data_IF_567972783864
#
_entry.id   IF_567972783864
#
_cell.length_a   1.000
_cell.length_b   1.000
_cell.length_c   1.000
_cell.angle_alpha   90.00
_cell.angle_beta   90.00
_cell.angle_gamma   90.00
#
_symmetry.space_group_name_H-M   'P 1'
#
loop_
_entity.id
_entity.type
_entity.pdbx_description
1 polymer ?
#
# COMPACT_ATOMS: atom_id res chain seq x y z
N UNK A 1 -17.89 9.39 -39.38
CA UNK A 1 -16.90 9.25 -37.97
C UNK A 1 -17.06 8.78 -36.49
N UNK A 2 -18.22 8.10 -35.84
CA UNK A 2 -18.43 8.24 -34.43
C UNK A 2 -17.00 7.94 -33.83
N UNK A 3 -16.71 9.00 -33.63
CA UNK A 3 -15.80 9.16 -32.55
C UNK A 3 -15.82 8.50 -31.19
N UNK A 4 -15.25 7.78 -30.81
CA UNK A 4 -15.13 7.19 -29.57
C UNK A 4 -15.25 8.37 -28.21
N UNK A 5 -16.27 8.47 -27.64
CA UNK A 5 -16.96 9.15 -26.74
C UNK A 5 -16.86 8.76 -25.64
N UNK A 6 -16.39 7.48 -25.29
CA UNK A 6 -16.24 6.60 -23.56
C UNK A 6 -14.98 6.26 -23.56
N UNK A 7 -14.79 6.89 -22.56
CA UNK A 7 -13.43 6.48 -22.00
C UNK A 7 -13.62 5.70 -20.40
N UNK A 8 -12.73 5.42 -19.96
CA UNK A 8 -12.62 4.49 -18.61
C UNK A 8 -11.87 5.23 -17.88
N UNK A 9 -12.01 5.66 -16.28
CA UNK A 9 -10.97 6.30 -15.40
C UNK A 9 -11.03 5.55 -14.47
N UNK A 10 -9.48 4.81 -13.94
CA UNK A 10 -9.39 4.01 -12.90
C UNK A 10 -8.18 4.30 -12.01
N UNK A 11 -7.84 3.47 -10.63
CA UNK A 11 -6.85 3.92 -10.04
C UNK A 11 -5.32 3.86 -11.10
N UNK A 12 -5.35 2.90 -11.88
CA UNK A 12 -4.19 2.04 -12.33
C UNK A 12 -3.81 3.02 -13.52
N UNK A 13 -4.23 4.24 -13.43
CA UNK A 13 -3.98 5.12 -14.93
C UNK A 13 -2.49 6.11 -14.69
N UNK A 14 -2.22 6.17 -15.39
CA UNK A 14 -1.17 7.29 -14.64
C UNK A 14 -1.35 8.75 -14.83
N UNK A 15 -0.85 9.70 -13.93
CA UNK A 15 -1.64 10.58 -14.07
C UNK A 15 -1.57 11.60 -15.04
N UNK A 16 -0.61 11.37 -16.06
CA UNK A 16 -1.15 12.01 -17.23
C UNK A 16 -2.26 12.19 -18.04
N UNK A 17 -2.26 10.37 -17.89
CA UNK A 17 -3.74 9.58 -18.54
C UNK A 17 -4.72 10.21 -18.13
N UNK A 18 -5.00 10.79 -16.65
CA UNK A 18 -6.19 11.27 -15.87
C UNK A 18 -6.62 12.38 -16.52
N UNK A 19 -5.30 13.25 -16.58
CA UNK A 19 -5.20 14.58 -16.76
C UNK A 19 -6.09 14.81 -18.55
N UNK A 20 -5.70 14.26 -18.75
CA UNK A 20 -6.13 14.01 -20.56
C UNK A 20 -7.64 13.47 -20.29
N UNK A 21 -8.42 12.66 -19.75
CA UNK A 21 -9.42 12.35 -19.69
C UNK A 21 -10.50 13.59 -19.02
N UNK A 22 -9.82 14.24 -18.06
CA UNK A 22 -10.32 15.44 -17.29
C UNK A 22 -10.64 16.20 -18.58
N UNK A 23 -9.27 16.71 -19.14
CA UNK A 23 -9.44 17.86 -20.54
C UNK A 23 -10.25 17.65 -21.36
N UNK A 24 -10.11 16.00 -21.61
CA UNK A 24 -11.13 15.58 -22.93
C UNK A 24 -12.64 15.43 -22.38
N UNK A 25 -13.03 15.37 -21.26
CA UNK A 25 -14.58 15.34 -20.60
C UNK A 25 -14.98 16.92 -20.54
N UNK A 26 -14.07 17.81 -20.05
CA UNK A 26 -14.25 19.56 -19.68
C UNK A 26 -14.59 19.82 -21.05
N UNK A 27 -13.95 19.96 -22.21
CA UNK A 27 -13.93 20.34 -22.90
C UNK A 27 -14.92 19.68 -24.10
N UNK A 28 -15.84 18.82 -23.42
CA UNK A 28 -16.82 18.04 -24.45
C UNK A 28 -16.71 16.70 -25.32
N UNK A 29 -15.29 16.57 -25.59
CA UNK A 29 -14.55 15.55 -26.25
C UNK A 29 -15.29 14.15 -26.02
N UNK A 30 -14.60 13.89 -25.00
CA UNK A 30 -15.98 12.93 -24.03
C UNK A 30 -16.52 13.06 -23.71
N UNK A 31 -17.73 12.06 -23.99
CA UNK A 31 -18.99 12.73 -23.29
C UNK A 31 -19.36 11.67 -22.48
N UNK A 32 -18.86 10.53 -22.08
CA UNK A 32 -19.25 9.13 -21.17
C UNK A 32 -18.27 8.78 -20.29
N UNK A 33 -17.66 9.19 -19.36
CA UNK A 33 -16.81 8.18 -18.33
C UNK A 33 -17.05 7.17 -17.25
N UNK A 34 -16.77 6.19 -17.57
CA UNK A 34 -16.58 5.11 -16.75
C UNK A 34 -15.83 4.91 -15.73
N UNK A 35 -16.43 4.84 -14.07
CA UNK A 35 -14.92 5.12 -13.54
C UNK A 35 -15.54 4.89 -12.30
N UNK A 36 -14.67 4.19 -11.11
CA UNK A 36 -14.57 3.86 -10.10
C UNK A 36 -14.83 4.75 -8.85
N UNK A 37 -15.70 4.35 -7.95
CA UNK A 37 -16.00 5.76 -6.78
C UNK A 37 -14.99 6.68 -6.30
N UNK A 38 -13.33 6.29 -6.44
CA UNK A 38 -12.57 6.72 -6.31
C UNK A 38 -12.31 8.23 -7.43
N UNK A 39 -12.88 8.54 -8.50
CA UNK A 39 -13.31 9.53 -8.74
C UNK A 39 -14.75 10.15 -8.89
N UNK A 40 -15.58 9.66 -8.28
CA UNK A 40 -16.46 10.47 -7.02
C UNK A 40 -15.95 11.32 -6.20
N UNK A 41 -14.88 10.64 -5.49
CA UNK A 41 -14.41 11.73 -4.30
C UNK A 41 -13.28 12.95 -4.22
N UNK A 42 -12.81 12.56 -5.52
CA UNK A 42 -11.41 13.43 -6.16
C UNK A 42 -11.06 14.72 -6.88
N UNK A 43 -12.56 14.28 -7.72
CA UNK A 43 -12.57 15.03 -9.18
C UNK A 43 -13.43 15.81 -9.12
N UNK A 44 -13.52 17.81 -9.56
CA UNK A 44 -14.07 18.26 -10.15
C UNK A 44 -14.62 18.21 -11.72
N UNK A 45 -15.56 16.92 -11.50
CA UNK A 45 -15.87 16.97 -13.12
C UNK A 45 -17.42 16.56 -12.97
N UNK A 46 -18.78 17.47 -12.84
CA UNK A 46 -19.96 17.54 -13.14
C UNK A 46 -20.39 17.28 -13.94
N UNK A 47 -21.30 16.21 -14.44
CA UNK A 47 -21.90 15.61 -15.23
C UNK A 47 -23.43 15.83 -15.07
N UNK A 48 -24.31 16.01 -16.24
CA UNK A 48 -25.58 16.26 -16.31
C UNK A 48 -26.67 14.85 -15.49
N UNK A 49 -25.66 13.99 -16.08
CA UNK A 49 -26.45 12.33 -15.41
C UNK A 49 -25.50 11.46 -14.65
N UNK A 50 -25.46 11.19 -13.65
CA UNK A 50 -24.05 10.22 -12.70
C UNK A 50 -25.27 8.88 -12.73
N UNK A 51 -24.65 8.35 -13.32
CA UNK A 51 -25.40 6.64 -13.42
C UNK A 51 -24.62 6.13 -12.31
N UNK A 52 -25.37 5.32 -11.39
CA UNK A 52 -24.62 4.18 -10.54
C UNK A 52 -24.93 3.05 -10.71
N UNK A 53 -23.87 2.41 -11.12
CA UNK A 53 -24.50 1.27 -11.42
C UNK A 53 -24.87 -0.10 -10.50
N UNK A 54 -24.13 0.51 -9.39
CA UNK A 54 -23.98 -0.80 -8.62
C UNK A 54 -23.98 -0.07 -6.72
N UNK A 55 -24.34 -0.63 -6.14
CA UNK A 55 -25.20 0.10 -4.61
C UNK A 55 -23.78 -0.86 -4.03
N UNK A 56 -23.03 -2.24 -3.96
CA UNK A 56 -21.99 -2.80 -3.15
C UNK A 56 -21.18 -3.06 -3.81
N UNK A 57 -20.04 -3.30 -3.00
CA UNK A 57 -18.74 -3.33 -3.58
C UNK A 57 -17.79 -4.27 -2.62
N UNK A 58 -16.69 -5.03 -3.00
CA UNK A 58 -16.28 -5.74 -2.19
C UNK A 58 -15.33 -5.36 -0.73
N UNK A 59 -15.52 -5.74 0.56
CA UNK A 59 -15.12 -5.46 1.06
C UNK A 59 -14.13 -6.82 1.57
N UNK A 60 -13.74 -6.41 3.36
CA UNK A 60 -13.01 -7.58 3.73
C UNK A 60 -13.76 -8.76 3.78
N UNK A 61 -14.85 -8.88 4.08
CA UNK A 61 -15.98 -10.40 4.16
C UNK A 61 -16.47 -10.38 3.07
N UNK A 62 -16.32 -9.82 1.95
CA UNK A 62 -17.38 -10.40 0.79
C UNK A 62 -18.26 -9.14 -0.13
N UNK A 63 -18.87 -8.97 -0.64
CA UNK A 63 -19.89 -8.30 -1.33
C UNK A 63 -20.42 -7.45 0.01
N UNK A 64 -20.00 -5.88 0.45
CA UNK A 64 -21.34 -5.23 1.25
C UNK A 64 -21.73 -3.98 0.61
N UNK A 65 -22.96 -3.56 1.18
CA UNK A 65 -23.26 -2.29 0.81
C UNK A 65 -22.29 -1.18 0.80
N UNK A 66 -22.55 0.17 0.05
CA UNK A 66 -21.73 0.95 -0.22
C UNK A 66 -22.32 1.90 1.15
N UNK A 67 -21.74 2.79 1.94
CA UNK A 67 -22.12 3.85 2.58
C UNK A 67 -23.50 5.13 2.17
N UNK A 68 -24.42 5.22 2.34
CA UNK A 68 -25.09 6.09 2.02
C UNK A 68 -24.65 7.43 1.80
N UNK A 69 -23.23 7.95 2.51
CA UNK A 69 -22.68 9.24 2.36
C UNK A 69 -21.93 9.03 1.31
N UNK A 70 -21.45 7.60 0.39
CA UNK A 70 -20.73 7.30 -0.64
C UNK A 70 -21.60 7.33 -1.78
N UNK A 71 -22.90 6.85 -1.66
CA UNK A 71 -23.46 7.00 -2.41
C UNK A 71 -23.96 8.49 -3.00
N UNK A 72 -23.76 9.59 -1.75
CA UNK A 72 -24.70 10.78 -1.94
C UNK A 72 -23.19 11.84 -2.76
N UNK A 73 -22.29 11.08 -2.61
CA UNK A 73 -20.92 11.59 -3.31
C UNK A 73 -21.04 11.63 -4.53
N UNK A 74 -20.89 10.04 -5.11
CA UNK A 74 -21.74 9.55 -6.20
C UNK A 74 -22.96 10.49 -6.76
N UNK A 75 -23.94 10.67 -6.75
CA UNK A 75 -25.07 10.86 -6.90
C UNK A 75 -25.05 12.49 -6.99
N UNK A 76 -24.05 13.33 -5.78
CA UNK A 76 -24.08 14.48 -6.30
C UNK A 76 -23.23 15.00 -7.33
N UNK A 77 -22.81 14.10 -8.07
CA UNK A 77 -22.08 14.45 -9.42
C UNK A 77 -22.95 14.90 -10.53
N UNK A 78 -24.51 14.42 -10.58
CA UNK A 78 -25.24 14.97 -11.21
C UNK A 78 -25.41 16.70 -11.11
N UNK A 79 -25.62 17.19 -12.17
CA UNK A 79 -25.71 18.52 -12.27
C UNK A 79 -24.78 19.08 -12.46
N UNK A 80 -24.91 20.27 -13.09
CA UNK A 80 -23.54 21.40 -13.83
C UNK A 80 -24.02 22.71 -13.12
N UNK A 81 -23.77 23.09 -12.41
CA UNK A 81 -24.37 24.51 -11.78
C UNK A 81 -23.96 25.75 -12.65
N UNK A 82 -23.48 25.86 -13.36
CA UNK A 82 -22.95 26.84 -14.61
C UNK A 82 -24.02 26.72 -15.50
N UNK A 83 -24.69 25.50 -15.84
CA UNK A 83 -25.05 25.06 -17.57
C UNK A 83 -26.42 24.09 -17.34
N UNK A 84 -26.71 23.58 -15.95
CA UNK A 84 -27.77 22.95 -15.82
C UNK A 84 -28.80 23.27 -14.86
N UNK A 85 -29.88 23.62 -14.86
CA UNK A 85 -31.33 23.58 -13.92
C UNK A 85 -31.43 22.70 -12.78
N UNK A 86 -31.31 21.20 -13.55
CA UNK A 86 -31.18 20.03 -12.50
C UNK A 86 -29.79 18.76 -12.90
N UNK A 87 -29.88 17.73 -12.37
CA UNK A 87 -29.17 16.90 -12.53
C UNK A 87 -29.88 15.64 -12.50
N UNK A 88 -30.03 14.57 -12.66
CA UNK A 88 -30.04 13.32 -12.88
C UNK A 88 -29.01 12.17 -12.59
N UNK A 89 -29.31 11.73 -11.18
CA UNK A 89 -28.58 10.42 -10.50
C UNK A 89 -29.39 9.24 -10.54
N UNK A 90 -29.34 8.30 -11.48
CA UNK A 90 -29.73 7.39 -12.22
C UNK A 90 -29.08 5.93 -11.16
N UNK A 91 -30.08 5.18 -10.49
CA UNK A 91 -29.18 3.93 -9.93
C UNK A 91 -29.85 2.43 -10.87
N UNK A 92 -28.73 1.66 -11.22
CA UNK A 92 -29.26 0.79 -11.52
C UNK A 92 -29.53 -0.50 -10.64
N UNK A 93 -30.77 -1.32 -10.85
CA UNK A 93 -31.24 -2.49 -9.55
C UNK A 93 -31.76 -3.24 -10.65
N UNK A 94 -31.44 -4.81 -10.10
CA UNK A 94 -31.97 -5.54 -11.34
C UNK A 94 -32.99 -6.40 -10.34
N UNK A 95 -33.98 -6.05 -9.12
CA UNK A 95 -35.04 -6.93 -8.56
C UNK A 95 -36.17 -5.49 -8.32
N UNK A 96 -37.29 -6.05 -7.85
CA UNK A 96 -37.79 -4.66 -7.25
C UNK A 96 -37.82 -4.88 -6.06
N UNK A 97 -36.78 -5.50 -5.13
CA UNK A 97 -36.46 -5.92 -3.88
C UNK A 97 -35.22 -5.17 -3.68
N UNK A 98 -34.25 -4.97 -4.94
CA UNK A 98 -33.22 -4.05 -4.75
C UNK A 98 -33.89 -2.76 -4.80
N UNK A 99 -34.45 -2.16 -5.56
CA UNK A 99 -35.51 -1.34 -5.90
C UNK A 99 -36.13 -0.53 -4.51
N UNK A 100 -36.79 -1.38 -3.92
CA UNK A 100 -37.34 -1.07 -2.18
C UNK A 100 -36.45 -0.95 -1.37
N UNK A 101 -35.22 -1.37 -1.65
CA UNK A 101 -33.96 -1.15 -0.99
C UNK A 101 -32.92 -0.10 -1.20
N UNK A 102 -32.98 0.02 -2.24
CA UNK A 102 -32.67 1.62 -2.63
C UNK A 102 -33.28 2.98 -2.26
N UNK A 103 -34.46 2.21 -2.27
CA UNK A 103 -35.31 3.89 -1.72
C UNK A 103 -35.40 4.37 -0.40
N UNK A 104 -35.56 2.82 0.33
CA UNK A 104 -35.06 3.35 1.75
C UNK A 104 -34.18 3.63 2.35
N UNK A 105 -33.35 3.10 1.69
CA UNK A 105 -31.79 3.15 2.69
C UNK A 105 -30.70 4.18 2.09
N UNK A 106 -31.09 4.29 0.58
CA UNK A 106 -30.49 5.45 -0.21
C UNK A 106 -31.10 6.96 -0.31
N UNK A 107 -32.08 7.08 -0.85
CA UNK A 107 -32.59 8.12 -1.19
C UNK A 107 -33.68 8.53 -0.09
N UNK A 108 -34.03 7.77 0.73
CA UNK A 108 -34.76 8.31 2.30
C UNK A 108 -34.03 8.10 3.15
N UNK A 109 -32.87 7.81 3.36
CA UNK A 109 -32.15 7.25 4.12
C UNK A 109 -30.76 8.59 4.59
N UNK A 110 -30.38 8.84 6.11
CA UNK A 110 -29.74 9.45 6.10
C UNK A 110 -28.45 9.18 6.56
N UNK A 111 -27.26 10.10 6.23
CA UNK A 111 -25.65 9.55 6.41
C UNK A 111 -25.31 8.91 7.41
N UNK A 112 -24.32 8.17 7.53
CA UNK A 112 -24.09 7.19 8.27
C UNK A 112 -22.74 8.75 9.24
N UNK A 113 -23.52 8.07 10.76
CA UNK A 113 -22.55 9.25 11.81
C UNK A 113 -21.30 9.07 11.68
N UNK A 114 -20.54 10.19 11.89
CA UNK A 114 -18.97 10.01 11.70
C UNK A 114 -18.18 9.71 13.00
N UNK A 115 -18.02 9.14 13.40
CA UNK A 115 -16.99 8.60 14.35
C UNK A 115 -15.67 9.00 14.34
N UNK A 116 -15.41 9.96 15.64
CA UNK A 116 -13.76 9.73 15.71
C UNK A 116 -13.43 8.14 15.87
N UNK A 117 -12.02 8.03 14.83
CA UNK A 117 -11.36 6.78 14.60
C UNK A 117 -10.08 6.83 15.40
N UNK A 118 -10.55 8.03 16.63
CA UNK A 118 -8.92 8.58 17.64
C UNK A 118 -9.15 7.52 18.41
N UNK A 119 -10.10 6.65 19.11
CA UNK A 119 -9.61 5.68 20.30
C UNK A 119 -9.48 4.31 19.35
N UNK A 120 -9.12 4.26 18.34
CA UNK A 120 -8.62 3.07 18.07
C UNK A 120 -6.99 2.83 18.27
N UNK A 121 -6.67 1.95 18.99
CA UNK A 121 -5.29 1.74 19.55
C UNK A 121 -3.87 2.11 18.64
N UNK A 122 -3.98 1.60 17.30
CA UNK A 122 -3.07 1.66 16.32
C UNK A 122 -2.67 3.41 15.55
N UNK A 123 -4.19 4.06 16.09
CA UNK A 123 -4.25 4.95 15.56
C UNK A 123 -4.08 5.81 16.47
N UNK A 124 -4.36 5.65 17.95
CA UNK A 124 -3.90 6.40 19.15
C UNK A 124 -2.38 6.70 19.37
N UNK A 125 -1.74 5.72 19.65
CA UNK A 125 -0.54 5.23 19.72
C UNK A 125 0.24 6.04 18.83
N UNK A 126 0.28 5.78 17.29
CA UNK A 126 0.85 6.52 16.52
C UNK A 126 0.97 7.87 16.01
N UNK A 127 -0.54 8.46 16.77
CA UNK A 127 -0.74 9.95 16.75
C UNK A 127 0.41 10.65 18.16
N UNK A 128 0.04 9.60 19.11
CA UNK A 128 0.73 10.07 20.66
C UNK A 128 2.66 10.41 19.99
N UNK A 129 2.95 9.37 19.74
CA UNK A 129 4.31 9.43 19.31
C UNK A 129 4.44 10.38 18.59
N UNK A 130 3.68 10.45 17.55
CA UNK A 130 4.49 11.91 16.34
C UNK A 130 4.09 13.10 16.80
N UNK A 131 2.85 13.38 17.87
CA UNK A 131 3.03 15.21 18.65
C UNK A 131 4.08 14.67 19.46
N UNK A 132 4.32 13.79 20.15
CA UNK A 132 5.51 14.44 21.01
C UNK A 132 6.91 14.54 20.63
N UNK A 133 6.53 13.70 19.60
CA UNK A 133 7.68 13.67 18.51
C UNK A 133 8.16 15.02 17.64
N UNK A 134 7.08 15.71 18.00
CA UNK A 134 6.76 17.18 17.28
C UNK A 134 7.07 18.18 17.96
N UNK A 135 6.82 17.83 19.71
CA UNK A 135 6.97 18.92 20.57
C UNK A 135 5.83 19.50 20.45
N UNK A 136 4.16 19.26 20.00
CA UNK A 136 2.95 19.53 20.39
C UNK A 136 2.75 19.40 21.55
N UNK A 137 2.78 18.11 21.86
CA UNK A 137 2.56 18.12 23.20
C UNK A 137 3.63 17.44 23.95
N UNK A 138 3.53 17.24 25.10
CA UNK A 138 5.14 16.83 26.10
C UNK A 138 4.99 16.52 27.43
N UNK A 139 3.56 17.07 27.99
CA UNK A 139 3.26 16.90 29.57
C UNK A 139 2.06 16.26 30.31
N UNK A 140 1.63 15.19 30.85
CA UNK A 140 0.11 15.04 31.20
C UNK A 140 -0.84 16.09 31.00
N UNK A 141 -0.68 17.22 31.49
CA UNK A 141 -1.14 18.08 31.31
C UNK A 141 -1.69 18.72 29.33
N UNK A 142 -0.73 19.33 28.66
CA UNK A 142 -0.76 19.14 27.38
C UNK A 142 -0.99 18.42 26.56
N UNK A 143 -1.20 16.88 27.08
CA UNK A 143 -1.66 16.17 26.45
C UNK A 143 -3.44 16.09 26.96
N UNK A 144 -3.53 16.11 28.10
CA UNK A 144 -5.23 16.33 28.47
C UNK A 144 -5.98 17.98 27.73
N UNK A 145 -4.98 18.76 27.48
CA UNK A 145 -5.55 19.92 26.93
C UNK A 145 -5.73 19.71 25.53
N UNK A 146 -5.32 18.36 24.75
CA UNK A 146 -4.69 18.29 23.40
C UNK A 146 -6.17 17.45 23.47
N UNK A 147 -6.01 16.41 23.97
CA UNK A 147 -7.14 15.82 23.51
C UNK A 147 -8.18 16.00 24.23
N UNK A 148 -8.49 16.76 24.98
CA UNK A 148 -9.80 17.52 25.10
C UNK A 148 -10.43 18.51 23.84
N UNK A 149 -9.94 18.75 23.54
CA UNK A 149 -10.11 19.96 22.13
C UNK A 149 -10.33 18.90 20.82
N UNK A 150 -10.15 17.74 20.70
CA UNK A 150 -10.51 16.58 19.50
C UNK A 150 -11.93 16.00 19.54
N UNK A 151 -12.55 15.95 18.18
CA UNK A 151 -13.50 15.23 18.06
C UNK A 151 -14.28 13.90 19.11
N UNK A 152 -12.84 12.75 19.45
CA UNK A 152 -13.30 12.03 20.07
C UNK A 152 -13.42 11.99 21.68
N UNK A 153 -12.73 13.46 22.34
CA UNK A 153 -13.65 14.04 23.61
C UNK A 153 -14.93 14.76 22.97
N UNK A 154 -15.23 15.28 22.24
CA UNK A 154 -16.50 15.54 21.91
C UNK A 154 -18.12 14.37 21.70
N UNK A 155 -17.69 13.60 21.19
CA UNK A 155 -18.36 12.65 21.09
C UNK A 155 -18.88 11.47 22.46
N UNK A 156 -17.87 11.25 23.16
CA UNK A 156 -17.69 10.10 23.61
C UNK A 156 -17.93 10.59 24.96
N UNK A 157 -17.46 11.97 25.91
CA UNK A 157 -17.70 12.28 26.65
C UNK A 157 -17.24 11.92 28.37
N UNK A 158 -16.64 11.28 27.98
CA UNK A 158 -15.96 9.75 28.99
C UNK A 158 -14.21 10.61 29.14
N UNK A 159 -14.26 11.24 29.83
CA UNK A 159 -12.53 11.81 29.93
C UNK A 159 -11.81 10.70 30.66
N UNK A 160 -12.28 10.16 31.72
CA UNK A 160 -11.98 9.25 32.76
C UNK A 160 -11.05 7.89 31.78
N UNK A 161 -11.94 7.46 30.70
CA UNK A 161 -11.93 6.40 30.11
C UNK A 161 -10.95 6.39 28.51
N UNK A 162 -10.85 7.93 28.05
CA UNK A 162 -9.93 8.64 27.49
C UNK A 162 -8.41 8.52 27.91
N UNK A 163 -8.33 9.23 29.13
CA UNK A 163 -6.94 9.22 30.01
C UNK A 163 -6.52 8.25 30.05
N UNK A 164 -7.39 6.54 30.66
CA UNK A 164 -6.75 5.87 30.88
C UNK A 164 -6.09 5.15 29.35
N UNK A 165 -6.72 5.19 28.61
CA UNK A 165 -6.44 4.56 27.36
C UNK A 165 -4.81 5.87 26.72
N UNK A 166 -5.24 6.61 26.96
CA UNK A 166 -4.10 7.74 26.83
C UNK A 166 -2.72 7.30 27.46
N UNK A 167 -2.84 7.04 28.78
CA UNK A 167 -1.46 6.56 29.49
C UNK A 167 -1.25 4.99 29.20
N UNK A 168 -2.53 3.99 29.02
CA UNK A 168 -1.60 3.00 28.77
C UNK A 168 -0.72 3.08 27.12
N UNK A 169 -1.49 3.55 25.90
CA UNK A 169 -0.55 3.90 25.28
C UNK A 169 0.78 4.88 25.40
N UNK A 170 0.97 5.33 26.39
CA UNK A 170 2.14 6.22 26.83
C UNK A 170 3.09 5.08 27.23
N UNK A 171 2.52 4.24 28.40
CA UNK A 171 3.19 3.14 29.18
C UNK A 171 3.91 2.14 28.13
N UNK A 172 3.02 2.02 26.68
CA UNK A 172 3.50 0.63 25.91
C UNK A 172 4.73 1.64 25.36
N UNK A 173 4.46 2.56 24.61
CA UNK A 173 5.62 3.45 24.26
C UNK A 173 7.01 3.77 24.48
N UNK A 174 6.63 4.07 26.20
CA UNK A 174 7.85 3.93 27.04
C UNK A 174 8.91 2.54 26.52
N UNK A 175 7.94 1.70 27.17
CA UNK A 175 8.08 0.26 27.28
C UNK A 175 8.99 -0.53 26.08
N UNK A 176 8.67 0.43 24.57
CA UNK A 176 9.02 -0.06 23.59
C UNK A 176 10.39 0.90 23.45
N UNK A 177 10.74 1.72 24.09
CA UNK A 177 11.82 2.73 23.97
C UNK A 177 11.73 3.76 22.91
N UNK A 178 10.55 3.84 22.61
CA UNK A 178 10.21 5.53 21.77
C UNK A 178 9.76 6.16 22.50
N UNK A 179 9.34 6.21 23.81
CA UNK A 179 9.67 7.78 24.27
C UNK A 179 10.42 7.43 25.79
N UNK A 180 10.74 8.62 26.24
CA UNK A 180 11.56 8.70 27.37
C UNK A 180 10.39 9.23 28.33
N UNK A 181 10.13 9.04 29.68
CA UNK A 181 9.60 9.85 30.56
C UNK A 181 10.56 10.56 31.85
N UNK A 182 10.73 12.56 31.55
CA UNK A 182 11.73 12.95 32.32
C UNK A 182 10.91 13.75 33.17
N UNK A 183 10.90 13.62 34.67
CA UNK A 183 9.85 13.83 35.59
C UNK A 183 8.34 13.61 35.24
N UNK A 184 8.22 15.07 34.71
CA UNK A 184 6.43 15.10 34.29
C UNK A 184 6.55 15.59 33.23
N UNK A 185 7.52 15.09 32.30
CA UNK A 185 7.68 15.00 30.47
C UNK A 185 8.14 14.16 29.70
N UNK A 186 7.00 13.96 28.59
CA UNK A 186 7.70 12.94 27.60
C UNK A 186 8.55 13.33 26.68
N UNK A 187 9.30 12.73 26.23
CA UNK A 187 9.97 13.23 24.82
C UNK A 187 10.43 11.81 24.15
N UNK A 188 10.42 11.99 22.65
CA UNK A 188 10.68 10.98 21.81
C UNK A 188 12.13 10.80 21.76
N UNK A 189 12.77 9.19 22.02
CA UNK A 189 14.19 9.01 21.79
C UNK A 189 14.38 9.69 20.58
N UNK A 190 15.91 9.14 20.35
CA UNK A 190 16.16 9.27 18.37
C UNK A 190 15.23 8.06 17.64
N UNK A 191 15.14 6.85 18.12
CA UNK A 191 14.50 5.77 17.87
C UNK A 191 13.08 5.97 17.51
N UNK A 192 12.23 6.51 18.80
CA UNK A 192 10.81 6.97 18.87
C UNK A 192 10.37 8.30 17.83
N UNK A 193 11.54 9.15 17.24
CA UNK A 193 11.38 10.51 15.74
C UNK A 193 11.11 9.75 14.55
N UNK A 194 12.24 8.19 14.45
CA UNK A 194 12.46 7.93 12.99
C UNK A 194 11.24 7.08 12.87
N UNK A 195 10.71 6.04 14.20
CA UNK A 195 9.41 5.38 13.79
C UNK A 195 8.03 6.52 13.17
N UNK A 196 7.89 7.77 14.10
CA UNK A 196 7.02 8.87 13.96
C UNK A 196 7.24 9.33 12.06
N UNK A 197 8.63 9.71 11.44
CA UNK A 197 8.81 10.10 10.87
C UNK A 197 8.49 8.85 9.43
N UNK A 198 9.19 7.43 9.99
CA UNK A 198 8.77 6.44 8.68
C UNK A 198 6.52 6.27 8.88
N UNK A 199 6.02 6.90 9.46
CA UNK A 199 4.32 6.76 9.36
C UNK A 199 4.12 5.23 9.53
N UNK A 200 5.26 4.21 10.09
CA UNK A 200 4.67 3.14 10.32
C UNK A 200 3.76 3.18 11.90
N UNK A 201 3.15 2.33 12.77
CA UNK A 201 2.31 1.85 13.37
C UNK A 201 3.91 1.72 14.52
N UNK A 202 4.09 2.21 15.60
CA UNK A 202 4.80 1.97 16.90
C UNK A 202 4.90 0.45 17.07
N UNK A 203 3.80 0.09 17.04
CA UNK A 203 3.55 -1.62 17.17
C UNK A 203 4.69 -2.44 15.76
N UNK A 204 4.25 -2.02 14.82
CA UNK A 204 4.94 -2.36 13.50
C UNK A 204 6.49 -2.08 14.24
N UNK A 205 6.84 -1.02 14.60
CA UNK A 205 8.43 -0.78 14.07
C UNK A 205 8.65 -1.99 15.52
N UNK A 206 8.15 -1.93 16.68
CA UNK A 206 8.66 -3.08 18.08
C UNK A 206 8.80 -4.21 16.69
N UNK A 207 7.76 -4.74 16.23
CA UNK A 207 8.02 -6.33 16.00
C UNK A 207 9.44 -6.09 14.99
N UNK A 208 9.49 -5.43 13.81
CA UNK A 208 10.28 -5.03 13.23
C UNK A 208 12.05 -5.05 14.02
N UNK A 209 11.99 -4.69 14.96
CA UNK A 209 13.02 -4.26 15.92
C UNK A 209 13.55 -6.06 16.72
N UNK A 210 12.42 -6.19 16.80
CA UNK A 210 12.33 -7.92 17.66
C UNK A 210 12.90 -8.68 16.42
N UNK A 211 12.05 -8.90 15.35
CA UNK A 211 12.92 -9.40 14.14
C UNK A 211 13.98 -9.33 13.47
N UNK A 212 14.55 -7.89 13.64
CA UNK A 212 16.08 -7.82 13.40
C UNK A 212 16.91 -8.40 14.57
N UNK A 213 16.78 -8.56 16.33
CA UNK A 213 17.23 -9.38 16.70
C UNK A 213 17.35 -11.05 16.30
N UNK A 214 16.31 -11.16 15.96
CA UNK A 214 15.91 -12.60 15.24
C UNK A 214 17.23 -12.68 14.32
N UNK A 215 17.43 -12.11 13.16
CA UNK A 215 18.24 -11.88 12.69
C UNK A 215 19.42 -12.59 12.35
N UNK A 216 20.01 -12.69 13.01
CA UNK A 216 20.95 -12.88 13.59
C UNK A 216 21.58 -13.93 13.84
N UNK A 217 20.78 -15.15 13.90
CA UNK A 217 20.42 -16.89 14.35
C UNK A 217 20.27 -17.42 13.21
N UNK A 218 19.80 -16.90 12.02
CA UNK A 218 18.70 -17.29 10.97
C UNK A 218 19.63 -17.41 9.58
N UNK A 219 18.94 -18.20 9.29
CA UNK A 219 19.68 -17.84 7.50
C UNK A 219 18.65 -17.35 6.48
N UNK A 220 18.97 -15.84 6.50
CA UNK A 220 17.82 -15.01 5.82
C UNK A 220 17.91 -15.51 4.20
N UNK A 221 16.72 -15.35 3.67
CA UNK A 221 16.27 -15.43 2.12
C UNK A 221 15.24 -14.23 1.89
N UNK A 222 14.96 -13.72 0.70
CA UNK A 222 13.94 -12.97 0.18
C UNK A 222 12.82 -12.92 0.48
N UNK A 223 12.47 -14.07 1.31
CA UNK A 223 11.13 -14.53 1.86
C UNK A 223 11.01 -14.00 3.35
N UNK A 224 11.81 -14.10 3.99
CA UNK A 224 12.16 -13.81 5.78
C UNK A 224 11.55 -12.10 5.47
N UNK A 225 11.96 -11.15 4.53
CA UNK A 225 12.05 -10.13 4.71
C UNK A 225 10.50 -9.63 3.77
N UNK A 226 9.74 -10.18 3.63
CA UNK A 226 8.46 -10.08 2.61
C UNK A 226 7.74 -10.72 3.38
N UNK A 227 8.17 -11.82 4.36
CA UNK A 227 6.84 -12.21 5.29
C UNK A 227 6.57 -11.28 6.94
N UNK A 228 7.17 -10.60 6.87
CA UNK A 228 8.54 -9.44 7.87
C UNK A 228 7.04 -8.68 7.72
N UNK A 229 7.27 -8.02 6.39
CA UNK A 229 6.51 -7.15 5.62
C UNK A 229 5.24 -6.89 5.54
N UNK A 230 4.74 -8.81 4.99
CA UNK A 230 3.58 -9.00 5.02
C UNK A 230 2.53 -9.21 6.22
N UNK A 231 3.64 -9.29 7.47
CA UNK A 231 2.96 -9.81 8.68
C UNK A 231 2.76 -8.30 9.92
N UNK A 232 2.22 -7.43 9.07
CA UNK A 232 1.82 -5.94 9.43
C UNK A 232 0.30 -5.13 9.80
N UNK A 233 0.13 -4.56 10.20
CA UNK A 233 -1.12 -3.33 10.02
C UNK A 233 -1.34 -2.80 8.47
N UNK A 234 -0.14 -2.26 8.25
CA UNK A 234 -0.08 -1.34 6.88
C UNK A 234 -0.08 -2.48 5.88
N UNK A 235 0.25 -3.80 5.65
CA UNK A 235 -0.34 -4.75 4.75
C UNK A 235 -1.41 -5.18 4.34
N UNK A 236 -2.71 -4.64 5.43
CA UNK A 236 -3.83 -4.93 5.23
C UNK A 236 -4.14 -4.74 4.26
N UNK A 237 -5.55 -5.04 3.47
CA UNK A 237 -6.07 -6.49 3.73
C UNK A 237 -5.01 -7.71 3.36
N UNK A 238 -4.60 -8.67 3.75
CA UNK A 238 -3.96 -9.62 3.06
C UNK A 238 -5.00 -10.68 2.67
N UNK A 239 -3.60 -11.16 1.34
CA UNK A 239 -4.71 -12.27 0.58
C UNK A 239 -4.94 -13.49 1.89
N UNK A 240 -6.20 -13.66 1.73
CA UNK A 240 -6.80 -14.55 2.25
C UNK A 240 -6.62 -16.08 2.11
N UNK A 241 -6.36 -17.34 3.19
CA UNK A 241 -6.33 -18.26 2.94
C UNK A 241 -7.48 -19.02 2.69
N UNK A 242 -7.88 -19.77 1.26
CA UNK A 242 -9.24 -20.03 1.37
C UNK A 242 -9.13 -21.40 2.12
N UNK A 243 -10.35 -22.08 2.37
CA UNK A 243 -9.84 -23.20 2.78
C UNK A 243 -9.47 -24.67 1.82
N UNK A 244 -9.81 -24.72 0.91
CA UNK A 244 -9.05 -25.36 -0.11
C UNK A 244 -7.76 -25.40 -0.46
N UNK A 245 -6.86 -24.06 -0.39
CA UNK A 245 -5.56 -23.60 -0.12
C UNK A 245 -4.65 -24.29 1.32
N UNK A 246 -5.46 -24.50 2.28
CA UNK A 246 -5.22 -24.13 3.72
C UNK A 246 -4.01 -25.58 3.68
N UNK A 247 -4.01 -26.95 3.04
CA UNK A 247 -2.90 -27.61 2.98
C UNK A 247 -1.76 -27.13 2.68
N UNK A 248 -2.04 -26.81 1.07
CA UNK A 248 -0.29 -26.55 0.06
C UNK A 248 0.21 -25.01 0.49
N UNK A 249 -0.66 -24.05 1.37
CA UNK A 249 0.39 -23.21 2.51
C UNK A 249 1.10 -23.21 3.81
N UNK A 250 0.40 -24.42 4.06
CA UNK A 250 1.31 -24.92 5.49
C UNK A 250 2.35 -26.03 4.83
N UNK A 251 2.33 -26.97 3.52
CA UNK A 251 3.03 -27.10 3.21
C UNK A 251 4.26 -25.81 2.89
N UNK A 252 3.99 -25.07 2.04
CA UNK A 252 5.24 -23.98 1.39
C UNK A 252 5.37 -23.43 3.01
N UNK A 253 4.44 -23.30 3.71
CA UNK A 253 5.17 -23.14 5.05
C UNK A 253 6.17 -23.27 5.96
N UNK A 254 6.25 -25.03 6.10
CA UNK A 254 6.88 -25.44 6.67
C UNK A 254 8.64 -25.56 5.83
N UNK A 255 8.21 -25.69 4.61
CA UNK A 255 9.53 -25.41 3.55
C UNK A 255 10.24 -24.16 4.23
N UNK A 256 10.18 -23.07 4.55
CA UNK A 256 10.62 -21.48 5.02
C UNK A 256 10.75 -21.34 6.29
N UNK A 257 9.72 -21.89 6.95
CA UNK A 257 9.71 -21.60 8.67
C UNK A 257 11.06 -21.43 8.95
N UNK A 258 11.98 -22.10 8.91
CA UNK A 258 13.31 -22.07 9.95
C UNK A 258 14.11 -20.17 8.80
N UNK A 259 13.40 -19.81 7.83
CA UNK A 259 14.00 -18.44 7.38
C UNK A 259 13.11 -17.24 8.25
N UNK A 260 11.89 -17.85 8.76
CA UNK A 260 11.37 -16.62 8.93
C UNK A 260 12.07 -15.92 10.55
N UNK A 261 11.48 -14.50 10.40
CA UNK A 261 12.15 -13.29 11.17
C UNK A 261 11.49 -13.34 12.64
N UNK A 262 9.63 -14.08 12.58
CA UNK A 262 9.01 -13.95 13.66
C UNK A 262 8.48 -15.08 14.06
N UNK A 263 8.11 -15.48 15.26
CA UNK A 263 7.37 -16.96 15.73
C UNK A 263 5.87 -17.20 15.15
N UNK A 264 5.59 -18.40 14.74
CA UNK A 264 4.18 -18.41 14.68
C UNK A 264 3.38 -18.07 15.59
N UNK A 265 2.29 -17.73 15.91
CA UNK A 265 0.85 -17.68 16.95
C UNK A 265 0.78 -19.13 17.41
N UNK A 266 0.41 -19.60 18.48
CA UNK A 266 -0.19 -20.66 18.50
C UNK A 266 -1.68 -20.68 17.93
N UNK A 267 -1.75 -21.79 17.22
CA UNK A 267 -3.37 -22.08 16.05
C UNK A 267 -4.52 -21.78 17.01
N UNK A 268 -4.43 -21.62 17.97
CA UNK A 268 -5.94 -21.39 19.06
C UNK A 268 -6.04 -20.00 19.19
N UNK A 269 -4.86 -19.26 18.79
CA UNK A 269 -4.53 -17.71 19.10
C UNK A 269 -5.53 -17.01 17.59
N UNK A 270 -6.51 -16.26 17.78
CA UNK A 270 -6.69 -15.27 16.59
C UNK A 270 -6.06 -14.72 15.62
N UNK A 271 -4.29 -14.29 15.91
CA UNK A 271 -3.49 -13.90 15.04
C UNK A 271 -3.16 -14.92 14.28
N UNK A 272 -3.46 -16.78 14.68
CA UNK A 272 -2.94 -17.76 13.51
C UNK A 272 -3.88 -17.63 12.14
N UNK A 273 -4.89 -16.73 11.62
CA UNK A 273 -5.26 -16.83 10.51
C UNK A 273 -4.57 -15.78 9.80
N UNK A 274 -4.45 -14.70 10.55
CA UNK A 274 -3.49 -13.39 9.76
C UNK A 274 -2.43 -14.17 9.62
N UNK A 275 -1.72 -14.51 10.31
CA UNK A 275 -0.49 -15.19 10.25
C UNK A 275 -0.32 -15.93 8.71
N UNK A 276 -1.21 -16.79 8.32
CA UNK A 276 -0.73 -17.90 7.20
C UNK A 276 -1.27 -16.94 5.98
N UNK A 277 -2.51 -16.04 6.40
CA UNK A 277 -2.35 -14.93 5.19
C UNK A 277 -1.29 -13.79 5.09
N UNK A 278 -0.40 -13.64 5.90
CA UNK A 278 0.77 -13.06 6.03
C UNK A 278 1.74 -13.89 5.09
N UNK A 279 1.93 -15.21 5.13
CA UNK A 279 2.81 -16.34 4.53
C UNK A 279 1.77 -16.54 3.21
N UNK A 280 0.42 -16.34 2.24
CA UNK A 280 0.43 -16.35 1.34
C UNK A 280 0.42 -14.85 0.77
N UNK A 281 0.64 -13.73 1.16
CA UNK A 281 1.12 -12.53 0.83
C UNK A 281 2.53 -12.76 0.86
N UNK A 282 3.20 -12.84 1.31
CA UNK A 282 4.81 -13.56 1.33
C UNK A 282 4.89 -14.08 0.19
N UNK A 283 4.72 -15.05 -0.20
CA UNK A 283 4.55 -15.94 -0.96
C UNK A 283 4.30 -15.08 -2.69
N UNK A 284 2.92 -14.34 -3.05
CA UNK A 284 2.76 -13.75 -3.89
C UNK A 284 4.16 -12.94 -4.56
N UNK A 285 4.31 -12.04 -3.18
CA UNK A 285 5.71 -11.17 -3.53
C UNK A 285 6.90 -11.70 -4.05
N UNK A 286 7.07 -12.97 -3.21
CA UNK A 286 8.59 -13.82 -4.10
C UNK A 286 8.14 -14.21 -5.15
N UNK A 287 6.82 -14.41 -5.51
CA UNK A 287 6.83 -14.84 -7.22
C UNK A 287 6.91 -13.93 -7.80
N UNK A 288 6.52 -12.74 -7.76
CA UNK A 288 6.62 -11.68 -8.41
C UNK A 288 7.92 -10.98 -8.50
N UNK A 289 8.82 -11.57 -7.25
CA UNK A 289 10.59 -11.34 -7.61
C UNK A 289 11.52 -12.54 -8.24
N UNK A 290 10.20 -12.90 -8.47
CA UNK A 290 10.70 -14.61 -9.31
C UNK A 290 10.49 -14.51 -10.90
N UNK A 291 9.51 -13.52 -10.96
CA UNK A 291 9.79 -12.96 -12.43
C UNK A 291 8.51 -13.20 -12.90
N UNK A 292 7.08 -13.72 -12.09
CA UNK A 292 6.06 -14.22 -12.52
C UNK A 292 5.47 -12.67 -12.83
N UNK A 293 4.29 -12.95 -14.07
CA UNK A 293 3.97 -11.49 -14.33
C UNK A 293 2.30 -11.63 -13.91
N UNK A 294 1.48 -10.36 -14.05
CA UNK A 294 0.50 -9.91 -13.35
C UNK A 294 -0.78 -11.44 -13.77
N UNK A 295 -0.49 -11.99 -15.25
CA UNK A 295 -1.83 -13.14 -15.29
C UNK A 295 -1.63 -14.26 -14.86
N UNK A 296 -0.17 -14.37 -14.28
CA UNK A 296 0.05 -15.73 -13.34
C UNK A 296 -0.98 -15.54 -12.02
N UNK A 297 -0.38 -13.89 -11.44
CA UNK A 297 -0.66 -13.56 -10.15
C UNK A 297 -2.36 -13.69 -10.49
N UNK A 298 -2.79 -13.50 -11.34
CA UNK A 298 -4.41 -13.10 -10.94
C UNK A 298 -4.91 -14.60 -11.12
N UNK A 299 -4.18 -15.50 -11.92
CA UNK A 299 -4.53 -17.39 -11.79
C UNK A 299 -4.52 -18.04 -10.59
N UNK A 300 -3.09 -17.44 -9.52
CA UNK A 300 -2.69 -18.40 -8.74
C UNK A 300 -3.00 -17.95 -7.34
N UNK A 301 -2.96 -16.37 -7.36
CA UNK A 301 -3.65 -15.91 -6.09
C UNK A 301 -4.86 -14.97 -6.40
N UNK A 302 -5.57 -14.98 -7.06
CA UNK A 302 -6.92 -14.05 -7.74
C UNK A 302 -6.80 -12.83 -7.20
N UNK A 303 -5.17 -12.32 -7.73
CA UNK A 303 -5.41 -10.82 -7.14
C UNK A 303 -4.56 -10.03 -8.31
N UNK A 304 -6.00 -9.21 -8.63
CA UNK A 304 -5.91 -7.97 -9.74
C UNK A 304 -4.66 -7.42 -10.10
N UNK A 305 -3.91 -6.98 -11.12
CA UNK A 305 -3.02 -6.48 -11.48
C UNK A 305 -2.78 -4.63 -10.08
N UNK A 306 -3.97 -4.27 -9.84
CA UNK A 306 -4.20 -2.97 -9.30
C UNK A 306 -3.92 -3.45 -7.65
N UNK A 307 -4.37 -4.64 -6.90
CA UNK A 307 -3.82 -5.25 -5.72
C UNK A 307 -2.48 -5.79 -5.51
N UNK A 308 -1.96 -6.44 -6.68
CA UNK A 308 -0.56 -6.58 -6.47
C UNK A 308 0.28 -5.42 -6.40
N UNK A 309 -0.13 -4.42 -7.32
CA UNK A 309 0.86 -2.87 -7.45
C UNK A 309 1.01 -2.49 -5.81
N UNK A 310 -0.41 -2.29 -5.18
CA UNK A 310 -0.93 -1.79 -3.66
C UNK A 310 0.12 -2.56 -2.65
N UNK A 311 0.22 -3.83 -2.96
CA UNK A 311 0.87 -4.94 -2.48
C UNK A 311 2.26 -4.53 -2.17
N UNK A 312 2.75 -4.33 -3.38
CA UNK A 312 4.35 -3.95 -3.57
C UNK A 312 4.87 -2.78 -3.05
N UNK A 313 4.29 -1.58 -3.33
CA UNK A 313 4.23 -0.20 -2.98
C UNK A 313 4.46 -0.15 -1.43
N UNK A 314 3.02 -0.83 -1.03
CA UNK A 314 3.37 -1.14 0.58
C UNK A 314 4.56 -2.20 1.14
N UNK A 315 5.07 -3.05 0.81
CA UNK A 315 6.14 -3.63 1.05
C UNK A 315 7.54 -2.93 0.73
N UNK A 316 7.73 -1.99 -0.22
CA UNK A 316 8.77 -1.34 -0.76
C UNK A 316 8.97 -0.17 0.77
N UNK A 317 7.39 0.34 0.95
CA UNK A 317 8.02 1.60 2.07
C UNK A 317 8.28 0.36 3.49
N UNK A 318 7.48 -0.57 3.67
CA UNK A 318 7.75 -1.16 5.10
C UNK A 318 9.11 -1.83 5.36
N UNK A 319 9.85 -2.17 4.03
CA UNK A 319 11.25 -2.55 3.89
C UNK A 319 12.17 -1.39 3.43
N UNK A 320 11.73 -0.42 3.47
CA UNK A 320 12.05 0.95 4.09
C UNK A 320 12.27 1.13 5.45
N UNK A 321 11.00 0.91 6.06
CA UNK A 321 11.75 1.20 7.26
C UNK A 321 12.33 0.33 7.91
N UNK A 322 12.53 -1.41 7.80
CA UNK A 322 13.07 -2.00 8.23
C UNK A 322 14.76 -1.67 7.90
N UNK A 323 15.01 -1.20 6.66
CA UNK A 323 16.18 -0.63 6.82
C UNK A 323 16.80 0.33 7.56
N UNK A 324 15.95 1.49 7.62
CA UNK A 324 16.06 2.67 8.20
C UNK A 324 16.12 2.28 10.25
N UNK A 325 15.65 1.15 10.30
CA UNK A 325 15.70 1.09 11.69
C UNK A 325 17.09 -0.13 11.89
N UNK A 326 17.18 -0.90 11.03
CA UNK A 326 18.23 -1.91 10.97
C UNK A 326 19.59 -0.66 10.91
N UNK A 327 19.51 0.13 10.29
CA UNK A 327 20.74 1.05 10.06
C UNK A 327 21.07 1.76 11.72
N UNK A 328 19.57 2.51 12.42
CA UNK A 328 20.17 2.96 13.15
C UNK A 328 20.14 2.41 14.61
N UNK A 329 20.00 0.94 14.71
CA UNK A 329 20.39 -0.44 15.55
C UNK A 329 21.54 -1.02 15.39
N UNK A 330 22.11 -0.49 13.56
CA UNK A 330 23.47 -0.71 13.44
C UNK A 330 23.75 -2.11 13.42
N UNK A 331 22.74 -2.98 12.59
CA UNK A 331 22.86 -4.02 12.21
C UNK A 331 23.25 -4.11 10.33
N UNK A 332 24.42 -3.42 10.42
CA UNK A 332 24.91 -2.79 9.04
C UNK A 332 24.93 -4.21 8.29
N UNK A 333 25.33 -5.63 8.12
CA UNK A 333 25.34 -6.66 7.60
C UNK A 333 23.75 -6.40 6.79
N UNK A 334 23.08 -6.63 7.36
CA UNK A 334 21.01 -6.63 6.91
C UNK A 334 21.07 -5.94 5.75
N UNK A 335 21.68 -4.41 5.82
CA UNK A 335 21.45 -3.03 5.01
C UNK A 335 21.41 -3.32 3.17
N UNK A 336 22.57 -4.23 3.08
CA UNK A 336 22.46 -4.62 1.72
C UNK A 336 21.23 -5.77 1.07
N UNK A 337 20.95 -7.13 2.04
CA UNK A 337 20.11 -7.70 2.00
C UNK A 337 18.78 -7.19 2.19
N UNK A 338 18.33 -6.05 2.57
CA UNK A 338 17.08 -5.52 2.71
C UNK A 338 16.84 -4.42 1.33
N UNK A 339 18.04 -3.87 1.03
CA UNK A 339 17.96 -2.99 0.10
C UNK A 339 18.06 -3.77 -1.51
N UNK A 340 18.78 -5.48 -1.63
CA UNK A 340 18.64 -5.84 -2.50
C UNK A 340 16.69 -6.25 -2.73
N UNK A 341 16.45 -7.48 -1.91
CA UNK A 341 14.89 -7.67 -1.75
C UNK A 341 13.98 -6.15 -2.32
N UNK A 342 14.69 -4.90 -1.86
CA UNK A 342 13.52 -4.02 -2.33
C UNK A 342 13.71 -3.15 -3.82
N UNK A 343 15.49 -3.43 -4.28
CA UNK A 343 15.27 -3.30 -5.92
C UNK A 343 14.46 -4.63 -6.55
N UNK A 344 14.25 -5.53 -5.98
CA UNK A 344 13.63 -6.81 -6.87
C UNK A 344 11.95 -6.68 -6.67
N UNK A 345 11.79 -6.40 -5.48
CA UNK A 345 10.17 -5.86 -5.51
C UNK A 345 10.01 -5.35 -6.30
N UNK A 346 10.66 -4.05 -6.21
CA UNK A 346 10.24 -3.17 -6.92
C UNK A 346 9.91 -2.82 -8.47
N UNK A 347 11.48 -3.62 -8.87
CA UNK A 347 10.89 -4.24 -10.56
C UNK A 347 10.51 -5.38 -10.89
N UNK A 348 10.36 -6.21 -9.81
CA UNK A 348 9.82 -7.48 -10.42
C UNK A 348 10.61 -8.91 -10.96
N UNK A 349 12.23 -8.57 -10.45
CA UNK A 349 13.24 -9.66 -10.94
C UNK A 349 13.89 -10.25 -9.89
N UNK A 350 14.84 -11.06 -10.62
CA UNK A 350 15.76 -12.07 -9.36
C UNK A 350 17.25 -11.38 -9.95
N UNK A 351 17.25 -12.09 -8.93
CA UNK A 351 18.85 -10.85 -8.54
C UNK A 351 20.05 -10.55 -9.68
N UNK A 352 20.17 -11.94 -10.21
CA UNK A 352 21.01 -11.74 -11.05
C UNK A 352 20.68 -10.62 -11.62
N UNK A 353 19.82 -9.89 -12.32
CA UNK A 353 19.05 -8.44 -13.25
C UNK A 353 19.59 -7.34 -12.24
N UNK A 354 20.19 -7.10 -11.04
CA UNK A 354 19.86 -6.01 -10.35
C UNK A 354 21.39 -4.86 -11.21
N UNK A 355 22.75 -5.49 -11.51
CA UNK A 355 23.55 -4.89 -12.39
C UNK A 355 22.93 -4.31 -13.02
N UNK A 356 22.16 -4.81 -13.69
CA UNK A 356 21.31 -4.20 -15.42
C UNK A 356 20.28 -3.02 -15.03
N UNK A 357 19.55 -3.11 -13.81
CA UNK A 357 18.29 -2.25 -13.69
C UNK A 357 18.67 -1.03 -13.19
N UNK A 358 19.65 -0.60 -12.76
CA UNK A 358 20.85 0.25 -12.41
C UNK A 358 20.17 1.56 -13.31
N UNK A 359 20.43 0.78 -15.01
CA UNK A 359 20.51 1.59 -16.13
C UNK A 359 18.95 2.47 -16.36
N UNK A 360 19.11 3.84 -16.48
CA UNK A 360 18.09 4.18 -16.92
C UNK A 360 17.12 3.77 -18.14
N UNK A 361 15.88 3.64 -18.70
CA UNK A 361 15.17 2.74 -19.67
C UNK A 361 15.33 1.35 -19.45
N UNK A 362 15.93 0.69 -18.81
CA UNK A 362 16.16 -0.87 -18.60
C UNK A 362 15.29 -1.54 -17.64
N UNK A 363 14.31 -1.96 -17.63
CA UNK A 363 12.98 -2.54 -17.10
C UNK A 363 13.10 -4.11 -16.85
N UNK A 364 12.34 -4.71 -16.57
CA UNK A 364 12.29 -6.27 -16.30
C UNK A 364 12.22 -6.82 -17.41
N UNK A 365 11.90 -6.38 -18.80
CA UNK A 365 11.46 -7.45 -20.10
C UNK A 365 13.04 -6.81 -20.40
N UNK A 366 13.62 -5.57 -20.35
CA UNK A 366 15.07 -5.41 -21.12
C UNK A 366 16.28 -5.95 -20.53
N UNK A 367 16.00 -6.19 -19.79
CA UNK A 367 17.40 -6.81 -18.51
C UNK A 367 17.33 -8.40 -18.78
N UNK A 368 16.09 -8.72 -18.50
CA UNK A 368 16.07 -10.48 -19.19
C UNK A 368 16.26 -10.52 -20.40
N UNK A 369 16.15 -9.30 -21.61
CA UNK A 369 16.44 -9.88 -22.76
C UNK A 369 18.09 -9.65 -22.92
N UNK A 370 18.65 -9.01 -22.40
CA UNK A 370 20.38 -8.38 -22.16
C UNK A 370 20.76 -9.61 -21.70
N UNK A 371 20.89 -10.15 -20.13
CA UNK A 371 20.75 -11.45 -19.75
C UNK A 371 20.96 -12.29 -20.31
N UNK A 372 19.75 -12.82 -21.11
CA UNK A 372 19.18 -14.10 -22.19
C UNK A 372 20.57 -14.19 -23.26
N UNK A 373 21.06 -12.83 -23.46
CA UNK A 373 22.19 -12.76 -24.49
C UNK A 373 23.79 -12.60 -24.01
N UNK A 374 23.69 -12.90 -22.50
CA UNK A 374 25.10 -13.38 -22.14
C UNK A 374 25.66 -11.80 -21.88
N UNK A 375 24.81 -10.48 -21.55
CA UNK A 375 25.34 -9.57 -20.97
C UNK A 375 24.98 -9.16 -19.90
N UNK A 376 25.37 -9.77 -19.17
CA UNK A 376 24.81 -10.21 -17.22
C UNK A 376 25.37 -8.71 -16.59
N UNK A 377 26.20 -7.44 -16.65
CA UNK A 377 26.68 -6.56 -16.25
C UNK A 377 27.17 -5.06 -16.79
N UNK A 378 27.56 -4.36 -16.06
CA UNK A 378 27.87 -3.02 -17.00
C UNK A 378 29.46 -2.95 -18.18
N UNK A 379 29.98 -4.37 -17.75
CA UNK A 379 31.37 -4.21 -17.92
C UNK A 379 31.20 -4.70 -19.22
N UNK A 380 29.87 -5.64 -19.24
CA UNK A 380 29.41 -7.02 -20.98
C UNK A 380 29.19 -5.85 -21.28
N UNK A 381 27.75 -4.53 -21.45
CA UNK A 381 27.45 -3.30 -22.20
C UNK A 381 28.81 -2.47 -22.58
N UNK A 382 29.40 -2.68 -21.84
CA UNK A 382 31.08 -1.76 -22.82
C UNK A 382 31.37 -1.85 -23.64
N UNK A 383 31.70 -3.87 -23.21
CA UNK A 383 32.52 -4.51 -24.70
C UNK A 383 31.41 -5.12 -25.87
N UNK A 384 30.23 -5.16 -25.30
CA UNK A 384 29.32 -4.82 -26.13
C UNK A 384 29.18 -4.54 -27.60
N UNK A 385 29.27 -4.54 -29.19
CA UNK A 385 28.99 -4.26 -30.09
C UNK A 385 27.52 -2.96 -29.83
N UNK A 386 27.25 -1.47 -30.24
CA UNK A 386 26.43 -1.25 -30.09
C UNK A 386 24.99 -1.59 -31.29
N UNK A 387 25.39 -1.87 -32.52
CA UNK A 387 24.50 -2.54 -33.22
C UNK A 387 24.08 -4.26 -32.69
N UNK A 388 24.61 -4.95 -31.81
CA UNK A 388 24.18 -5.75 -30.74
C UNK A 388 23.03 -5.32 -29.84
N UNK A 389 23.28 -4.30 -29.42
CA UNK A 389 22.56 -3.51 -28.38
C UNK A 389 21.34 -3.09 -28.93
N UNK A 390 21.31 -2.37 -30.23
CA UNK A 390 20.17 -2.35 -31.08
C UNK A 390 19.30 -3.09 -31.05
N UNK A 391 20.12 -4.56 -31.35
CA UNK A 391 19.00 -5.36 -32.02
C UNK A 391 18.34 -6.12 -30.82
N UNK A 392 18.71 -5.93 -29.30
CA UNK A 392 18.06 -6.10 -28.25
C UNK A 392 17.13 -4.91 -27.98
N UNK A 393 17.66 -4.06 -27.85
CA UNK A 393 17.12 -3.08 -27.18
C UNK A 393 16.06 -2.20 -27.78
N UNK A 394 16.55 -2.08 -28.82
CA UNK A 394 16.38 -0.70 -30.15
C UNK A 394 17.29 0.28 -30.27
N UNK A 395 17.22 1.37 -31.00
CA UNK A 395 17.89 2.23 -31.13
C UNK A 395 18.36 3.18 -30.36
N UNK A 396 17.31 3.81 -30.20
CA UNK A 396 17.23 4.64 -29.14
C UNK A 396 17.75 4.50 -27.53
N UNK A 397 17.54 3.29 -26.93
CA UNK A 397 17.93 2.77 -25.27
C UNK A 397 19.08 2.45 -25.66
N UNK A 398 19.68 1.66 -26.71
CA UNK A 398 21.06 1.07 -26.90
C UNK A 398 22.09 2.33 -26.47
N UNK A 399 21.62 3.10 -27.28
CA UNK A 399 22.80 4.78 -27.38
C UNK A 399 22.74 5.45 -26.09
N UNK A 400 21.17 5.64 -25.13
CA UNK A 400 21.37 5.57 -24.14
C UNK A 400 21.99 4.85 -23.06
N UNK A 401 21.89 3.30 -23.37
CA UNK A 401 22.69 2.64 -22.21
C UNK A 401 24.19 2.57 -22.52
N UNK A 402 24.47 2.84 -23.46
CA UNK A 402 25.91 2.72 -24.13
C UNK A 402 26.56 3.97 -23.64
N UNK A 403 25.76 5.36 -23.30
CA UNK A 403 26.22 6.67 -23.16
C UNK A 403 26.86 6.48 -21.45
N UNK A 404 25.87 6.07 -20.76
CA UNK A 404 25.28 5.91 -19.30
C UNK A 404 26.73 4.84 -18.87
N UNK A 405 26.70 4.12 -19.48
CA UNK A 405 28.71 3.36 -19.18
C UNK A 405 29.68 3.81 -20.03
N UNK A 406 29.69 4.85 -20.23
CA UNK A 406 30.83 5.58 -20.24
C UNK A 406 31.63 5.08 -21.37
N UNK A 407 31.40 4.59 -22.64
CA UNK A 407 31.74 4.33 -23.89
C UNK A 407 31.69 5.36 -24.96
N UNK A 408 33.12 5.02 -25.63
CA UNK A 408 33.94 6.51 -26.82
C UNK A 408 33.02 5.85 -28.08
N UNK A 409 32.80 5.39 -27.72
CA UNK A 409 31.92 3.94 -29.45
C UNK A 409 30.63 5.36 -30.20
N UNK A 410 30.27 6.09 -29.78
CA UNK A 410 29.52 7.48 -29.93
C UNK A 410 29.53 8.28 -31.44
N UNK A 411 31.01 8.09 -31.63
CA UNK A 411 31.28 9.21 -32.71
C UNK A 411 30.99 8.60 -34.02
#
# INVERSE_FOLDING_TARGET
MASRSITQDHAGLAPKQKELVEEGFRSGIIKIIACTPTLAAGLDLPAFRAIIRDVKRYGNYGMVHILVLEFLQMAGRAGRPRYDTYGEAIVIVSTNGDKEYVIEHYLNGEPEEIYSKLAVEPVLRMYLLSLIASRIIHSPESISEFFAQTFWAHQYKDVSRMEKQITRMLDLLIEWEFLQQLNDTYRATALGKRVAELYIDPLTAHQFLDALKRAESIKLKSISFLQLASNTLEMRPLLRVKQKEFEEIQEKYALIEANLMQHEPSMFEPEYDDWLNSIKTALMLEEWIEEKDEEWMLEHYDSRPGEVRAKIENADWLLYAVHELARLMNYLPLLKEIMKVRLRLRYGVKEELLPLIKLEGIGRVRARKMHKAGIKDLGDIRKTPIETLKLILGDAVAVSVKRQVGSNELS
#
